data_IF_412775765824
#
_entry.id   IF_412775765824
#
_cell.length_a   1.000
_cell.length_b   1.000
_cell.length_c   1.000
_cell.angle_alpha   90.00
_cell.angle_beta   90.00
_cell.angle_gamma   90.00
#
_symmetry.space_group_name_H-M   'P 1'
#
loop_
_entity.id
_entity.type
_entity.pdbx_description
1 polymer ?
#
# COMPACT_ATOMS: atom_id res chain seq x y z
N UNK A 1 51.89 14.78 38.83
CA UNK A 1 50.37 15.36 38.39
C UNK A 1 50.21 14.88 37.00
N UNK A 2 49.84 13.88 36.88
CA UNK A 2 48.91 13.74 35.42
C UNK A 2 47.79 13.79 35.59
N UNK A 3 47.27 14.73 34.69
CA UNK A 3 45.78 14.65 34.21
C UNK A 3 45.56 14.14 33.84
N UNK A 4 44.49 12.89 33.79
CA UNK A 4 43.73 12.14 33.39
C UNK A 4 42.69 12.79 32.68
N UNK A 5 42.51 12.89 30.96
CA UNK A 5 40.93 13.29 30.49
C UNK A 5 40.45 12.41 30.02
N UNK A 6 39.49 11.80 31.43
CA UNK A 6 38.29 11.03 30.59
C UNK A 6 37.44 11.62 29.67
N UNK A 7 37.49 10.89 28.16
CA UNK A 7 36.89 10.88 27.10
C UNK A 7 35.39 10.41 27.41
N UNK A 8 34.14 11.11 27.81
CA UNK A 8 32.98 11.27 27.92
C UNK A 8 32.39 10.60 26.39
N UNK A 9 31.99 9.40 26.28
CA UNK A 9 31.57 9.06 24.89
C UNK A 9 30.49 9.55 24.78
N UNK A 10 30.34 10.50 22.97
CA UNK A 10 29.33 11.12 23.01
C UNK A 10 28.37 10.38 22.10
N UNK A 11 27.32 9.86 23.21
CA UNK A 11 26.12 8.84 22.72
C UNK A 11 25.21 9.99 21.35
N UNK A 12 25.81 9.28 20.20
CA UNK A 12 24.47 9.88 19.42
C UNK A 12 23.22 9.23 20.29
N UNK A 13 22.29 10.60 20.68
CA UNK A 13 20.96 10.35 20.57
C UNK A 13 20.63 10.17 19.11
N UNK A 14 20.27 8.93 18.78
CA UNK A 14 20.00 8.00 18.04
C UNK A 14 18.02 8.69 17.99
N UNK A 15 17.67 9.60 17.02
CA UNK A 15 15.94 10.02 17.29
C UNK A 15 15.26 8.54 17.27
N UNK A 16 14.39 8.41 18.24
CA UNK A 16 13.34 7.36 18.27
C UNK A 16 12.68 7.32 17.28
N UNK A 17 11.92 6.57 16.86
CA UNK A 17 11.10 6.50 15.84
C UNK A 17 9.63 7.06 15.52
N UNK A 18 9.15 7.92 15.08
CA UNK A 18 8.17 9.21 15.38
C UNK A 18 6.88 8.40 15.91
N UNK A 19 6.53 6.96 15.40
CA UNK A 19 5.06 6.02 15.67
C UNK A 19 6.20 5.11 16.47
N UNK A 20 5.60 4.48 17.60
CA UNK A 20 5.48 3.18 18.26
C UNK A 20 4.95 2.16 17.61
N UNK A 21 5.67 1.31 17.15
CA UNK A 21 4.55 0.37 16.51
C UNK A 21 4.82 -1.06 17.16
N UNK A 22 3.96 -2.29 17.30
CA UNK A 22 4.05 -3.75 17.82
C UNK A 22 4.83 -4.50 17.28
N UNK A 23 5.69 -5.34 17.77
CA UNK A 23 6.54 -5.92 17.69
C UNK A 23 7.86 -5.42 16.80
N UNK A 24 8.54 -4.51 17.50
CA UNK A 24 9.68 -4.06 17.19
C UNK A 24 11.10 -4.38 18.01
N UNK A 25 10.75 -5.05 19.58
CA UNK A 25 11.39 -5.82 20.12
C UNK A 25 11.13 -7.42 19.94
N UNK A 26 10.42 -8.13 18.87
CA UNK A 26 10.64 -9.64 18.42
C UNK A 26 12.03 -9.57 18.04
N UNK A 27 12.52 -10.85 18.37
CA UNK A 27 13.42 -11.58 18.60
C UNK A 27 12.88 -13.02 17.30
N UNK A 28 14.07 -13.39 16.48
CA UNK A 28 13.72 -14.18 15.98
C UNK A 28 15.27 -15.24 15.79
N UNK A 29 15.08 -16.46 15.99
CA UNK A 29 16.29 -17.16 15.83
C UNK A 29 17.19 -17.35 14.38
N UNK A 30 18.40 -17.61 14.19
CA UNK A 30 19.29 -17.50 13.24
C UNK A 30 19.58 -18.70 13.33
N UNK A 31 20.07 -18.76 11.71
CA UNK A 31 20.33 -20.41 11.14
C UNK A 31 21.57 -20.56 11.97
N UNK A 32 22.53 -19.33 11.77
CA UNK A 32 23.97 -19.37 12.27
C UNK A 32 23.88 -19.42 13.63
N UNK A 33 23.14 -19.34 14.26
CA UNK A 33 22.81 -19.77 15.65
C UNK A 33 22.53 -18.64 16.28
N UNK A 34 22.05 -18.25 18.08
CA UNK A 34 21.47 -17.19 18.93
C UNK A 34 20.07 -16.75 17.86
N UNK A 35 19.73 -15.52 18.62
CA UNK A 35 18.59 -15.26 18.29
C UNK A 35 18.84 -13.18 18.30
N UNK A 36 18.23 -12.70 17.20
CA UNK A 36 18.12 -10.90 17.03
C UNK A 36 16.98 -10.77 16.84
N UNK A 37 17.16 -9.11 17.34
CA UNK A 37 15.52 -8.36 17.33
C UNK A 37 15.43 -8.15 15.67
N UNK A 38 14.39 -8.99 15.03
CA UNK A 38 13.56 -9.09 13.68
C UNK A 38 13.96 -7.48 13.19
N UNK A 39 14.58 -7.23 12.06
CA UNK A 39 14.24 -5.88 11.30
C UNK A 39 13.33 -5.86 10.09
N UNK A 40 11.66 -5.24 10.88
CA UNK A 40 10.95 -5.43 9.66
C UNK A 40 10.93 -4.35 8.56
N UNK A 41 11.71 -5.18 7.48
CA UNK A 41 11.82 -3.86 6.39
C UNK A 41 11.14 -4.29 5.03
N UNK A 42 9.41 -4.55 5.49
CA UNK A 42 8.30 -5.01 4.26
C UNK A 42 7.34 -4.18 4.38
N UNK A 43 7.06 -2.78 4.95
CA UNK A 43 5.87 -2.18 5.54
C UNK A 43 5.45 -2.23 4.15
N UNK A 44 5.53 -2.27 2.97
CA UNK A 44 4.64 -1.55 1.41
C UNK A 44 4.18 -2.74 1.42
N UNK A 45 4.12 -4.29 1.87
CA UNK A 45 3.49 -5.20 1.94
C UNK A 45 2.15 -5.16 2.80
N UNK A 46 2.69 -5.00 3.96
CA UNK A 46 1.82 -4.81 5.38
C UNK A 46 2.87 -4.19 6.57
N UNK A 47 2.53 -3.22 7.02
CA UNK A 47 2.80 -1.97 8.35
C UNK A 47 2.39 -3.19 9.49
N UNK A 48 3.66 -3.25 10.27
CA UNK A 48 2.89 -3.17 11.64
C UNK A 48 2.15 -2.55 12.46
N UNK A 49 1.21 -3.19 13.28
CA UNK A 49 0.29 -2.30 14.23
C UNK A 49 0.70 -0.80 14.45
N UNK A 50 0.68 0.40 15.00
CA UNK A 50 0.50 0.89 15.43
C UNK A 50 0.44 0.51 17.25
N UNK A 51 1.15 0.90 17.96
CA UNK A 51 0.75 0.47 19.35
C UNK A 51 -0.28 1.37 20.14
N UNK A 52 -0.92 2.40 19.60
CA UNK A 52 -1.99 3.44 19.65
C UNK A 52 -3.18 2.54 18.90
N UNK A 53 -3.32 1.66 17.90
CA UNK A 53 -4.16 1.45 17.14
C UNK A 53 -4.40 -0.01 17.66
N UNK A 54 -3.84 -0.75 18.72
CA UNK A 54 -3.93 -1.72 18.94
C UNK A 54 -4.76 -1.39 20.83
N UNK A 55 -4.09 -0.28 21.08
CA UNK A 55 -4.84 0.11 22.79
C UNK A 55 -6.34 0.60 22.56
N UNK A 56 -6.46 1.22 21.87
CA UNK A 56 -7.92 1.94 20.86
C UNK A 56 -8.59 0.73 20.89
N UNK A 57 -8.45 -0.21 19.57
CA UNK A 57 -9.08 -1.25 19.68
C UNK A 57 -9.64 -2.17 20.71
N UNK A 58 -8.52 -2.70 21.72
CA UNK A 58 -8.23 -3.33 22.51
C UNK A 58 -9.41 -2.69 23.87
N UNK A 59 -9.68 -1.45 24.02
CA UNK A 59 -10.24 -0.76 24.70
C UNK A 59 -12.06 -0.34 24.49
N UNK A 60 -11.94 -0.60 22.81
CA UNK A 60 -13.10 -0.97 22.46
C UNK A 60 -14.17 -1.99 22.45
N UNK A 61 -12.89 -2.97 22.25
CA UNK A 61 -13.68 -4.59 22.52
C UNK A 61 -14.57 -5.09 23.32
N UNK A 62 -14.14 -4.46 24.58
CA UNK A 62 -15.37 -5.21 25.69
C UNK A 62 -17.07 -4.38 25.26
N UNK A 63 -17.11 -3.33 24.59
CA UNK A 63 -17.69 -2.91 24.45
C UNK A 63 -19.06 -3.36 22.73
N UNK A 64 -17.89 -4.07 22.11
CA UNK A 64 -18.57 -4.75 20.62
C UNK A 64 -19.91 -4.75 20.72
N UNK A 65 -20.74 -4.22 19.93
CA UNK A 65 -22.54 -4.47 19.36
C UNK A 65 -22.62 -4.45 18.48
N UNK A 66 -23.85 -4.73 17.63
CA UNK A 66 -24.20 -4.71 16.35
C UNK A 66 -24.30 -3.04 16.13
N UNK A 67 -24.17 -3.27 14.53
CA UNK A 67 -23.99 -1.37 13.58
C UNK A 67 -25.68 -1.73 13.11
N UNK A 68 -26.01 0.01 13.34
CA UNK A 68 -27.32 0.23 12.48
C UNK A 68 -28.77 -0.31 13.04
N UNK A 69 -28.96 -1.40 13.60
CA UNK A 69 -30.44 -2.14 13.55
C UNK A 69 -30.38 -2.74 15.17
N UNK A 70 -30.41 -1.97 16.51
CA UNK A 70 -30.24 -2.26 17.40
C UNK A 70 -30.52 -1.14 18.29
N UNK A 71 -31.80 -1.66 19.36
CA UNK A 71 -32.04 -0.67 20.15
C UNK A 71 -31.29 -0.35 21.72
N UNK A 72 -30.14 -1.72 21.64
CA UNK A 72 -29.53 -1.65 22.76
C UNK A 72 -28.15 -1.14 23.07
N UNK A 73 -27.99 -0.07 24.25
CA UNK A 73 -26.81 0.38 24.39
C UNK A 73 -25.24 0.20 24.12
N UNK A 74 -24.92 -1.28 23.72
CA UNK A 74 -23.76 -1.27 22.87
C UNK A 74 -23.93 -1.18 21.51
N UNK A 75 -25.04 -1.28 21.15
CA UNK A 75 -25.49 -1.49 19.66
C UNK A 75 -25.41 0.07 19.02
N UNK A 76 -25.79 0.81 20.02
CA UNK A 76 -25.78 2.40 19.81
C UNK A 76 -24.31 3.10 19.67
N UNK A 77 -23.81 2.56 21.00
CA UNK A 77 -22.06 2.42 21.34
C UNK A 77 -21.45 2.95 19.81
N UNK A 78 -21.60 0.96 19.28
CA UNK A 78 -21.21 0.73 18.38
C UNK A 78 -21.10 1.22 16.78
N UNK A 79 -22.59 2.14 16.87
CA UNK A 79 -23.37 2.79 15.53
C UNK A 79 -22.47 3.44 15.64
N UNK A 80 -22.52 4.88 16.25
CA UNK A 80 -21.74 5.97 16.71
C UNK A 80 -20.40 6.01 16.71
N UNK A 81 -19.53 5.27 16.88
CA UNK A 81 -18.21 4.45 16.67
C UNK A 81 -17.71 4.21 15.68
N UNK A 82 -18.85 3.54 14.41
CA UNK A 82 -18.43 3.63 12.85
C UNK A 82 -18.87 4.44 12.18
N UNK A 83 -19.68 5.10 12.55
CA UNK A 83 -19.62 6.44 12.09
C UNK A 83 -18.88 7.95 12.04
N UNK A 84 -18.35 7.96 13.69
CA UNK A 84 -17.82 8.87 13.84
C UNK A 84 -16.02 8.07 13.66
N UNK A 85 -15.84 6.73 12.72
CA UNK A 85 -15.04 6.36 12.35
C UNK A 85 -15.09 7.06 10.44
N UNK A 86 -15.46 6.94 10.02
CA UNK A 86 -16.42 7.67 8.85
C UNK A 86 -16.25 9.04 8.59
N UNK A 87 -16.48 9.64 9.43
CA UNK A 87 -16.05 11.31 9.55
C UNK A 87 -14.58 11.54 9.37
N UNK A 88 -13.76 10.63 10.40
CA UNK A 88 -12.55 11.15 10.71
C UNK A 88 -11.69 10.55 9.85
N UNK A 89 -11.77 9.41 8.80
CA UNK A 89 -11.61 9.02 7.48
C UNK A 89 -11.73 10.43 6.21
N UNK A 90 -12.92 10.71 6.59
CA UNK A 90 -13.39 11.39 5.54
C UNK A 90 -12.46 13.18 5.63
N UNK A 91 -12.24 13.59 6.92
CA UNK A 91 -11.74 14.70 7.47
C UNK A 91 -10.04 14.35 7.41
N UNK A 92 -9.31 13.03 7.47
CA UNK A 92 -7.84 12.78 6.96
C UNK A 92 -7.60 12.79 5.40
N UNK A 93 -8.82 12.97 4.75
CA UNK A 93 -8.16 12.68 3.21
C UNK A 93 -9.09 14.16 2.52
N UNK A 94 -9.01 14.96 3.26
CA UNK A 94 -9.91 16.17 2.63
C UNK A 94 -10.68 16.24 2.16
N UNK A 95 -11.84 14.83 2.20
CA UNK A 95 -13.54 14.93 1.63
C UNK A 95 -14.01 16.34 1.38
N UNK A 96 -14.67 16.25 0.32
CA UNK A 96 -15.57 17.69 -0.35
C UNK A 96 -16.67 17.27 0.96
N UNK A 97 -17.59 18.66 1.30
CA UNK A 97 -19.06 17.82 1.87
C UNK A 97 -20.04 16.64 1.16
N UNK A 98 -19.67 16.90 -0.44
CA UNK A 98 -20.15 15.53 -1.06
C UNK A 98 -20.38 14.09 -1.05
N UNK A 99 -18.37 14.45 -0.93
CA UNK A 99 -18.02 12.82 -0.77
C UNK A 99 -18.38 12.19 0.04
N UNK A 100 -18.43 10.86 -0.12
CA UNK A 100 -18.52 9.88 0.86
C UNK A 100 -17.92 9.06 1.16
N UNK A 101 -17.54 8.07 2.37
CA UNK A 101 -16.49 6.82 2.52
C UNK A 101 -17.30 5.98 2.54
N UNK A 102 -16.69 4.42 1.92
CA UNK A 102 -17.22 3.41 1.89
C UNK A 102 -15.83 2.64 2.40
N UNK A 103 -16.46 1.47 3.24
CA UNK A 103 -15.50 1.37 4.29
C UNK A 103 -15.13 -0.74 2.87
N UNK A 104 -14.37 -0.97 3.14
CA UNK A 104 -14.31 -2.13 2.19
C UNK A 104 -12.69 -2.91 3.05
N UNK A 105 -12.92 -3.96 2.14
CA UNK A 105 -11.90 -4.86 2.89
C UNK A 105 -10.63 -4.72 2.36
N UNK A 106 -10.14 -3.89 1.33
CA UNK A 106 -8.88 -3.60 1.29
C UNK A 106 -9.19 -2.78 -0.08
N UNK A 107 -7.89 -1.76 -1.00
CA UNK A 107 -7.71 -1.42 -2.36
C UNK A 107 -8.67 -1.84 -2.71
N UNK A 108 -7.70 -3.30 -3.24
CA UNK A 108 -8.18 -4.53 -4.37
C UNK A 108 -10.16 -4.46 -4.25
N UNK A 109 -10.53 -4.34 -3.30
CA UNK A 109 -12.23 -4.41 -2.73
C UNK A 109 -12.24 -3.38 -3.80
N UNK A 110 -12.25 -2.25 -2.77
CA UNK A 110 -12.26 -0.62 -3.29
C UNK A 110 -12.07 -0.56 -4.79
N UNK A 111 -11.42 -0.67 -5.57
CA UNK A 111 -11.27 -0.96 -6.81
C UNK A 111 -12.06 -1.83 -7.45
N UNK A 112 -12.36 -3.10 -6.99
CA UNK A 112 -13.86 -3.66 -7.99
C UNK A 112 -14.68 -3.15 -7.70
N UNK A 113 -14.93 -2.29 -6.22
CA UNK A 113 -16.83 -1.88 -5.76
C UNK A 113 -16.77 -0.60 -7.19
N UNK A 114 -15.55 0.14 -7.19
CA UNK A 114 -15.66 0.98 -7.98
C UNK A 114 -15.96 0.40 -9.72
N UNK A 115 -15.32 -0.38 -9.97
CA UNK A 115 -15.84 -1.07 -11.54
C UNK A 115 -16.72 -1.75 -11.43
N UNK A 116 -16.92 -2.24 -10.82
CA UNK A 116 -19.00 -1.99 -10.51
C UNK A 116 -19.90 -1.74 -10.62
N UNK A 117 -19.39 -0.40 -10.35
CA UNK A 117 -20.10 1.07 -10.65
C UNK A 117 -20.03 1.74 -11.21
N UNK A 118 -19.17 1.23 -12.34
CA UNK A 118 -18.86 2.46 -13.52
C UNK A 118 -20.26 2.34 -14.27
N UNK A 119 -20.68 3.43 -14.99
CA UNK A 119 -21.74 4.01 -16.53
C UNK A 119 -21.28 2.64 -17.43
N UNK A 120 -22.27 2.00 -18.27
CA UNK A 120 -22.39 1.56 -19.36
C UNK A 120 -21.30 2.06 -20.59
N UNK A 121 -20.53 1.14 -21.08
CA UNK A 121 -19.49 1.71 -22.30
C UNK A 121 -18.30 2.86 -21.21
N UNK A 122 -18.42 2.57 -20.44
CA UNK A 122 -16.72 3.38 -19.62
C UNK A 122 -15.63 3.26 -20.26
N UNK A 123 -14.80 4.16 -20.78
CA UNK A 123 -13.58 3.83 -20.81
C UNK A 123 -12.58 4.20 -20.01
N UNK A 124 -11.59 3.21 -19.68
CA UNK A 124 -10.63 3.16 -18.49
C UNK A 124 -9.03 3.51 -19.06
N UNK A 125 -8.71 4.64 -18.58
CA UNK A 125 -7.44 4.57 -18.90
C UNK A 125 -5.92 4.65 -17.72
N UNK A 126 -5.31 3.46 -18.01
CA UNK A 126 -4.68 2.71 -16.73
C UNK A 126 -2.69 2.91 -16.93
N UNK A 127 -1.84 3.05 -16.57
CA UNK A 127 -0.74 2.90 -16.94
C UNK A 127 -0.34 1.11 -16.74
N UNK A 128 0.64 0.20 -17.45
CA UNK A 128 1.12 -1.15 -17.09
C UNK A 128 1.96 -0.55 -15.92
N UNK A 129 2.69 0.01 -15.45
CA UNK A 129 3.05 0.39 -14.24
C UNK A 129 2.34 -0.39 -12.84
N UNK A 130 1.19 -0.42 -13.12
CA UNK A 130 -0.15 -0.19 -12.23
C UNK A 130 0.47 -1.04 -11.28
N UNK A 131 -0.15 -1.35 -10.43
CA UNK A 131 -0.41 -2.85 -9.59
C UNK A 131 -1.67 -3.32 -9.85
N UNK A 132 -1.60 -4.72 -9.71
CA UNK A 132 -3.00 -5.86 -10.13
C UNK A 132 -3.85 -5.08 -9.53
N UNK A 133 -4.12 -4.52 -8.19
CA UNK A 133 -5.04 -3.78 -7.86
C UNK A 133 -6.16 -2.74 -8.58
N UNK A 134 -5.08 -2.31 -9.02
CA UNK A 134 -5.43 -0.94 -9.86
C UNK A 134 -5.40 -1.27 -11.43
N UNK A 135 -4.76 -1.84 -12.41
CA UNK A 135 -4.90 -2.82 -13.41
C UNK A 135 -6.08 -3.61 -13.60
N UNK A 136 -6.12 -4.87 -13.30
CA UNK A 136 -7.22 -6.12 -13.28
C UNK A 136 -8.56 -5.95 -13.31
N UNK A 137 -9.13 -5.05 -12.39
CA UNK A 137 -10.74 -4.68 -12.29
C UNK A 137 -11.48 -4.01 -12.95
N UNK A 138 -10.84 -3.15 -13.94
CA UNK A 138 -11.44 -2.74 -15.42
C UNK A 138 -11.60 -3.24 -16.61
N UNK A 139 -11.01 -4.99 -16.47
CA UNK A 139 -11.16 -5.82 -17.61
C UNK A 139 -12.25 -6.85 -17.15
N UNK A 140 -12.64 -6.76 -15.63
CA UNK A 140 -14.21 -7.56 -15.67
C UNK A 140 -15.27 -6.59 -15.79
N UNK A 141 -15.05 -5.49 -15.53
CA UNK A 141 -16.26 -4.18 -15.41
C UNK A 141 -16.76 -4.48 -16.77
N UNK A 142 -18.50 -4.63 -16.87
CA UNK A 142 -19.35 -4.95 -17.68
C UNK A 142 -19.11 -3.62 -18.68
N UNK A 143 -18.89 -4.04 -20.35
CA UNK A 143 -18.99 -3.24 -21.22
C UNK A 143 -17.92 -2.04 -20.83
N UNK A 144 -17.18 -2.07 -19.84
CA UNK A 144 -15.57 -1.31 -19.91
C UNK A 144 -15.08 -1.23 -21.06
N UNK A 145 -14.10 -0.24 -21.57
CA UNK A 145 -12.73 -0.42 -22.58
C UNK A 145 -11.85 -0.13 -21.49
N UNK A 146 -10.82 -0.59 -21.69
CA UNK A 146 -9.62 -0.25 -21.10
C UNK A 146 -8.55 -0.11 -21.97
N UNK A 147 -7.60 0.99 -22.06
CA UNK A 147 -6.40 1.72 -22.42
C UNK A 147 -5.35 1.27 -21.61
N UNK A 148 -4.70 0.44 -21.60
CA UNK A 148 -3.23 -0.04 -21.05
C UNK A 148 -2.54 1.40 -21.48
N UNK A 149 -1.74 2.52 -20.64
CA UNK A 149 -0.66 3.44 -21.46
C UNK A 149 0.36 2.60 -20.97
N UNK A 150 2.01 2.58 -21.95
CA UNK A 150 3.10 2.52 -21.44
C UNK A 150 3.79 2.90 -20.32
N UNK A 151 4.78 2.85 -20.06
CA UNK A 151 5.66 3.12 -18.56
C UNK A 151 5.98 4.33 -19.22
N UNK A 152 6.20 5.41 -18.78
CA UNK A 152 6.39 7.04 -18.66
C UNK A 152 7.37 6.56 -18.21
N UNK A 153 8.68 7.45 -19.12
CA UNK A 153 10.32 7.46 -18.29
C UNK A 153 10.40 9.05 -17.11
N UNK A 154 9.56 9.77 -17.50
CA UNK A 154 9.14 11.29 -16.70
C UNK A 154 7.60 11.30 -16.30
N UNK A 155 7.35 12.09 -15.48
CA UNK A 155 6.64 12.56 -14.46
C UNK A 155 5.95 13.31 -15.48
N UNK A 156 6.14 14.30 -16.67
CA UNK A 156 5.81 14.87 -17.81
C UNK A 156 5.38 13.99 -18.84
N UNK A 157 6.18 13.00 -19.27
CA UNK A 157 5.73 12.19 -20.49
C UNK A 157 4.57 11.31 -19.88
N UNK A 158 4.13 11.18 -18.13
CA UNK A 158 2.92 10.52 -18.30
C UNK A 158 1.83 11.49 -18.20
N UNK A 159 1.82 12.34 -17.71
CA UNK A 159 0.78 13.54 -18.32
C UNK A 159 0.56 13.76 -19.46
N UNK A 160 1.41 14.00 -20.58
CA UNK A 160 1.68 14.15 -22.09
C UNK A 160 0.96 12.82 -22.93
N UNK A 161 0.85 11.31 -22.13
CA UNK A 161 0.61 9.99 -22.67
C UNK A 161 -0.80 9.89 -22.33
N UNK A 162 -1.15 10.24 -21.11
CA UNK A 162 -2.79 10.55 -20.62
C UNK A 162 -3.55 11.41 -21.19
N UNK A 163 -3.11 12.87 -21.36
CA UNK A 163 -3.43 13.81 -22.67
C UNK A 163 -3.97 13.36 -23.61
N UNK A 164 -2.97 12.93 -24.79
CA UNK A 164 -2.88 12.22 -25.83
C UNK A 164 -4.14 10.96 -25.81
N UNK A 165 -4.06 10.21 -25.10
CA UNK A 165 -4.32 9.02 -24.88
C UNK A 165 -6.69 9.69 -24.86
N UNK A 166 -6.58 10.53 -23.80
CA UNK A 166 -7.96 10.76 -23.64
C UNK A 166 -8.76 12.18 -24.43
N UNK A 167 -7.52 12.53 -25.10
CA UNK A 167 -7.94 13.56 -26.46
C UNK A 167 -8.39 12.69 -27.51
N UNK A 168 -8.07 11.28 -27.94
CA UNK A 168 -8.39 10.24 -29.44
C UNK A 168 -9.78 9.63 -28.89
N UNK A 169 -10.01 9.62 -27.28
CA UNK A 169 -10.80 8.81 -27.08
C UNK A 169 -12.52 9.22 -27.52
N UNK A 170 -13.23 8.13 -27.40
CA UNK A 170 -14.35 8.62 -28.49
C UNK A 170 -15.42 9.49 -27.07
N UNK A 171 -16.65 9.67 -26.97
CA UNK A 171 -17.28 10.65 -26.83
C UNK A 171 -18.16 9.43 -25.44
N UNK A 172 -18.22 9.91 -24.13
CA UNK A 172 -19.12 8.88 -23.17
C UNK A 172 -18.34 9.13 -22.06
N UNK A 173 -18.61 8.23 -21.08
CA UNK A 173 -18.20 8.36 -19.62
C UNK A 173 -16.69 7.78 -19.60
N UNK A 174 -15.48 8.17 -18.89
CA UNK A 174 -14.36 8.18 -19.03
C UNK A 174 -13.99 8.15 -17.06
N UNK A 175 -12.85 7.07 -17.12
CA UNK A 175 -12.33 6.80 -15.66
C UNK A 175 -10.41 6.89 -15.97
N UNK A 176 -9.89 7.22 -15.04
CA UNK A 176 -8.18 7.35 -15.02
C UNK A 176 -8.01 6.77 -14.01
N UNK A 177 -7.10 5.67 -13.99
CA UNK A 177 -6.45 5.04 -12.59
C UNK A 177 -5.12 5.35 -12.71
N UNK A 178 -5.11 6.01 -11.44
CA UNK A 178 -3.17 6.21 -10.77
C UNK A 178 -3.03 6.10 -9.66
N UNK A 179 -1.69 5.32 -9.65
CA UNK A 179 -0.93 5.38 -8.41
C UNK A 179 -0.36 6.61 -8.18
N UNK A 180 -0.45 6.57 -6.56
CA UNK A 180 0.06 8.10 -6.21
C UNK A 180 1.43 7.89 -5.72
N UNK A 181 2.11 6.90 -5.34
CA UNK A 181 3.34 6.20 -5.16
C UNK A 181 3.04 4.74 -5.39
N UNK A 182 4.62 4.71 -6.21
CA UNK A 182 4.59 3.29 -6.90
C UNK A 182 5.40 2.37 -5.63
N UNK A 183 4.21 1.05 -5.63
CA UNK A 183 4.40 0.21 -4.94
C UNK A 183 6.05 -0.93 -5.08
N UNK A 184 6.78 -0.80 -5.96
CA UNK A 184 7.65 -1.08 -6.33
C UNK A 184 8.88 0.31 -6.38
N UNK A 185 9.16 1.50 -6.73
CA UNK A 185 10.27 2.42 -6.76
C UNK A 185 10.19 2.95 -5.94
N UNK A 186 8.88 3.04 -5.06
CA UNK A 186 8.04 3.88 -4.07
C UNK A 186 7.78 5.66 -5.33
N UNK A 187 8.78 5.84 -6.05
CA UNK A 187 8.38 7.29 -6.54
C UNK A 187 7.07 7.38 -6.64
N UNK A 188 6.55 9.06 -6.15
CA UNK A 188 5.67 9.73 -6.36
C UNK A 188 4.88 10.09 -7.70
N UNK A 189 3.49 9.93 -8.57
CA UNK A 189 3.33 10.51 -9.30
C UNK A 189 2.63 11.59 -9.05
N UNK A 190 2.50 12.79 -11.24
CA UNK A 190 2.06 13.96 -10.88
C UNK A 190 0.74 13.74 -10.44
N UNK A 191 0.26 13.57 -9.78
CA UNK A 191 -1.11 12.92 -9.34
C UNK A 191 -2.43 14.20 -10.14
N UNK A 192 -1.95 15.60 -9.03
CA UNK A 192 -2.45 16.67 -10.16
C UNK A 192 -2.23 16.86 -11.10
N UNK A 193 -1.41 17.23 -11.75
CA UNK A 193 -1.23 17.21 -13.28
C UNK A 193 -2.06 16.47 -14.25
N UNK A 194 -2.35 15.17 -13.20
CA UNK A 194 -2.75 13.94 -14.35
C UNK A 194 -4.78 14.14 -13.90
N UNK A 195 -4.95 14.35 -12.49
CA UNK A 195 -6.28 15.09 -12.61
C UNK A 195 -6.71 15.92 -13.82
N UNK A 196 -5.83 17.44 -13.66
CA UNK A 196 -5.80 18.36 -14.45
C UNK A 196 -6.28 17.77 -15.42
N UNK A 197 -5.59 16.78 -16.56
CA UNK A 197 -5.73 16.40 -17.75
C UNK A 197 -6.64 15.45 -17.64
N UNK A 198 -7.04 14.51 -17.06
CA UNK A 198 -8.31 14.29 -16.97
C UNK A 198 -9.55 14.88 -17.00
N UNK A 199 -9.59 16.05 -16.38
CA UNK A 199 -10.88 16.73 -16.27
C UNK A 199 -11.08 17.53 -17.56
N UNK A 200 -9.99 17.71 -17.88
CA UNK A 200 -9.78 18.61 -19.61
C UNK A 200 -10.54 17.98 -20.52
N UNK A 201 -10.77 16.68 -20.42
CA UNK A 201 -11.37 15.45 -21.46
C UNK A 201 -12.62 15.31 -20.95
N UNK A 202 -13.39 15.34 -19.28
CA UNK A 202 -14.46 15.44 -18.60
C UNK A 202 -14.11 13.73 -18.64
N UNK A 203 -13.34 13.75 -18.31
CA UNK A 203 -12.66 11.97 -17.46
C UNK A 203 -13.16 12.28 -16.34
N UNK A 204 -13.17 11.37 -15.13
CA UNK A 204 -13.22 11.03 -14.03
C UNK A 204 -11.79 10.10 -13.39
N UNK A 205 -11.47 10.86 -12.40
CA UNK A 205 -10.42 9.99 -12.01
C UNK A 205 -10.02 9.21 -10.57
N UNK A 206 -9.74 8.32 -10.20
CA UNK A 206 -9.52 7.56 -8.95
C UNK A 206 -7.90 7.27 -8.93
N UNK A 207 -7.66 7.59 -7.12
CA UNK A 207 -6.13 7.53 -7.45
C UNK A 207 -6.02 6.12 -6.67
N UNK A 208 -5.31 5.13 -6.85
CA UNK A 208 -4.61 4.13 -5.64
C UNK A 208 -3.32 5.09 -5.01
N UNK A 209 -4.24 5.20 -3.77
CA UNK A 209 -3.24 5.74 -2.87
C UNK A 209 -3.06 4.49 -1.62
N UNK A 210 -2.69 3.30 -1.86
CA UNK A 210 -2.26 2.42 -0.87
C UNK A 210 -0.79 2.38 -0.34
N UNK A 211 0.38 3.12 -1.37
CA UNK A 211 1.24 3.23 -1.08
C UNK A 211 1.94 4.99 -0.36
N UNK A 212 0.68 5.76 -1.13
CA UNK A 212 0.83 7.18 -0.48
C UNK A 212 0.23 7.68 1.03
N UNK A 213 -0.66 7.52 0.82
CA UNK A 213 -1.40 7.72 2.61
C UNK A 213 -0.70 7.56 3.61
N UNK A 214 -0.12 6.23 3.96
CA UNK A 214 0.79 5.88 4.73
C UNK A 214 2.00 6.87 4.96
N UNK A 215 2.37 7.77 4.07
CA UNK A 215 3.78 8.43 4.04
C UNK A 215 3.71 10.05 4.25
N UNK A 216 2.20 10.66 3.12
CA UNK A 216 2.16 11.59 2.68
C UNK A 216 0.70 11.62 2.95
N UNK A 217 0.37 13.57 3.50
CA UNK A 217 -0.69 14.28 3.52
C UNK A 217 -1.66 13.33 2.21
N UNK A 218 -2.31 13.13 1.93
CA UNK A 218 -3.97 13.34 0.78
C UNK A 218 -5.10 13.48 1.02
N UNK A 219 -5.04 15.19 0.42
CA UNK A 219 -6.41 15.63 -0.10
C UNK A 219 -6.90 15.67 -0.85
N UNK A 220 -8.11 14.75 -1.22
CA UNK A 220 -9.36 14.55 -2.01
C UNK A 220 -9.58 16.08 -3.16
N UNK A 221 -9.74 17.11 -2.01
CA UNK A 221 -10.37 18.42 -2.67
C UNK A 221 -9.10 19.15 -3.34
N UNK A 222 -7.83 19.54 -2.71
CA UNK A 222 -6.46 19.53 -3.29
C UNK A 222 -6.24 18.60 -4.50
N UNK A 223 -5.98 18.04 -4.23
CA UNK A 223 -5.82 17.06 -5.39
C UNK A 223 -6.62 17.06 -6.73
N UNK A 224 -7.78 17.62 -6.21
CA UNK A 224 -8.79 17.47 -7.47
C UNK A 224 -9.25 15.75 -8.23
N UNK A 225 -8.87 14.84 -7.15
CA UNK A 225 -9.57 13.75 -7.83
C UNK A 225 -10.59 13.38 -7.15
N UNK A 226 -11.81 12.55 -7.91
CA UNK A 226 -12.94 11.84 -8.05
C UNK A 226 -13.39 10.89 -6.73
N UNK A 227 -11.98 9.93 -7.10
CA UNK A 227 -11.66 9.06 -5.73
C UNK A 227 -10.43 8.93 -5.48
N UNK A 228 -10.42 7.88 -4.27
CA UNK A 228 -9.12 7.90 -2.94
C UNK A 228 -9.76 6.32 -2.87
N UNK A 229 -8.53 5.66 -3.41
CA UNK A 229 -8.80 4.35 -2.50
C UNK A 229 -7.63 3.50 -1.62
N UNK A 230 -7.45 2.99 -0.37
CA UNK A 230 -6.44 2.30 0.30
C UNK A 230 -7.15 1.58 0.86
N UNK A 231 -5.78 0.71 1.59
CA UNK A 231 -6.17 -0.50 2.85
C UNK A 231 -5.55 -0.44 3.56
N UNK A 232 -6.18 -0.41 5.00
CA UNK A 232 -5.40 -0.10 6.64
C UNK A 232 -4.27 -0.93 7.03
N UNK A 233 -4.25 -1.84 6.30
CA UNK A 233 -3.24 -2.99 6.59
C UNK A 233 -1.82 -2.63 6.24
N UNK A 234 -1.68 -1.30 5.53
CA UNK A 234 -0.66 -0.91 4.88
C UNK A 234 -0.44 0.44 5.96
N UNK A 235 -1.91 1.51 6.27
CA UNK A 235 -2.04 2.18 7.40
C UNK A 235 -2.04 1.76 8.73
N UNK A 236 -0.95 0.43 9.15
CA UNK A 236 -0.56 0.41 10.08
C UNK A 236 -1.90 0.38 11.24
N UNK A 237 -3.16 -0.31 10.28
CA UNK A 237 -4.66 -1.05 10.78
C UNK A 237 -4.45 -2.41 10.12
N UNK A 238 -3.72 -3.68 11.04
CA UNK A 238 -3.83 -4.75 10.25
C UNK A 238 -5.29 -5.54 10.38
N UNK A 239 -6.37 -4.73 10.81
CA UNK A 239 -7.86 -5.28 10.93
C UNK A 239 -8.89 -5.50 9.44
N UNK A 240 -8.05 -6.19 8.15
CA UNK A 240 -8.89 -6.08 7.25
C UNK A 240 -10.30 -5.14 6.74
N UNK A 241 -9.79 -3.77 6.80
CA UNK A 241 -10.74 -3.18 6.47
C UNK A 241 -10.01 -2.05 4.96
N UNK A 242 -10.50 -1.71 4.31
CA UNK A 242 -9.72 -0.72 3.01
C UNK A 242 -10.84 0.74 3.21
N UNK A 243 -10.91 1.23 2.34
CA UNK A 243 -11.66 3.16 1.67
C UNK A 243 -11.89 2.87 0.60
N UNK A 244 -12.62 3.38 0.34
CA UNK A 244 -13.27 4.06 -0.54
C UNK A 244 -14.07 5.54 -0.66
N UNK A 245 -12.80 6.79 -0.93
CA UNK A 245 -13.80 8.04 -0.60
C UNK A 245 -13.77 8.49 -1.71
N UNK A 246 -14.64 9.34 -2.18
CA UNK A 246 -15.08 10.27 -3.28
C UNK A 246 -16.68 10.83 -3.25
N UNK A 247 -16.50 10.83 -4.85
CA UNK A 247 -17.81 11.22 -5.13
C UNK A 247 -19.02 9.63 -4.81
N UNK A 248 -19.99 10.17 -4.43
CA UNK A 248 -21.08 9.35 -4.77
C UNK A 248 -21.95 8.84 -5.77
N UNK A 249 -22.21 9.73 -7.04
CA UNK A 249 -22.85 9.51 -7.88
C UNK A 249 -22.74 8.07 -8.31
N UNK A 250 -21.73 7.96 -8.89
CA UNK A 250 -21.44 6.46 -10.12
C UNK A 250 -21.88 5.49 -9.08
N UNK A 251 -21.83 5.48 -7.60
CA UNK A 251 -21.75 4.55 -6.82
C UNK A 251 -23.43 4.31 -6.17
N UNK A 252 -24.00 5.70 -6.30
CA UNK A 252 -25.53 5.86 -5.84
C UNK A 252 -26.23 4.69 -6.96
N UNK A 253 -25.84 5.27 -8.30
CA UNK A 253 -26.39 5.07 -9.85
C UNK A 253 -26.85 3.45 -9.84
N UNK A 254 -25.39 2.83 -9.73
CA UNK A 254 -25.05 1.55 -9.42
C UNK A 254 -26.13 0.89 -8.56
N UNK A 255 -26.41 -0.55 -9.47
CA UNK A 255 -26.83 -2.37 -8.26
C UNK A 255 -25.51 -2.18 -7.24
N UNK A 256 -25.90 -2.30 -6.01
CA UNK A 256 -25.13 -2.52 -4.79
C UNK A 256 -23.96 -3.70 -5.16
N UNK A 257 -22.92 -3.07 -4.59
CA UNK A 257 -21.37 -4.22 -4.76
C UNK A 257 -21.83 -6.04 -4.01
N UNK A 258 -22.77 -5.28 -2.60
CA UNK A 258 -23.24 -6.54 -2.21
C UNK A 258 -24.54 -6.95 -2.02
N UNK A 259 -25.58 -7.28 -2.47
CA UNK A 259 -26.63 -7.61 -2.31
C UNK A 259 -27.34 -8.36 -0.83
N UNK A 260 -27.75 -7.69 0.22
CA UNK A 260 -27.79 -8.29 1.53
C UNK A 260 -28.39 -7.17 2.34
N UNK A 261 -28.45 -7.49 3.64
CA UNK A 261 -29.48 -6.60 4.82
C UNK A 261 -28.76 -5.84 5.09
N UNK A 262 -28.86 -4.88 5.16
CA UNK A 262 -28.65 -3.43 5.28
C UNK A 262 -28.10 -2.54 4.06
N UNK A 263 -28.05 -2.93 2.69
CA UNK A 263 -27.87 -2.24 1.56
C UNK A 263 -29.45 -2.24 1.20
N UNK A 264 -30.32 -2.82 1.39
CA UNK A 264 -31.80 -2.51 1.56
C UNK A 264 -32.68 -1.77 2.29
N UNK A 265 -33.34 -1.08 1.59
CA UNK A 265 -34.25 0.19 1.93
C UNK A 265 -36.08 -1.07 2.39
N UNK A 266 -36.17 -1.76 1.97
CA UNK A 266 -37.18 -2.34 1.62
C UNK A 266 -37.17 -3.70 0.91
N UNK A 267 -37.96 -4.30 1.29
CA UNK A 267 -37.64 -5.64 0.12
C UNK A 267 -39.41 -6.21 0.16
N UNK A 268 -39.69 -6.48 -0.80
CA UNK A 268 -41.44 -7.01 -0.86
C UNK A 268 -41.53 -8.20 -1.63
N UNK A 269 -42.16 -8.55 -1.76
CA UNK A 269 -42.56 -10.48 -2.00
C UNK A 269 -44.18 -9.96 -2.79
N UNK A 270 -43.98 -9.96 -4.71
CA UNK A 270 -44.98 -9.11 -5.13
C UNK A 270 -46.40 -10.68 -5.61
N UNK A 271 -47.07 -10.11 -5.84
CA UNK A 271 -48.72 -11.42 -5.62
C UNK A 271 -47.94 -12.89 -6.88
N UNK A 272 -46.81 -12.10 -8.37
CA UNK A 272 -46.56 -13.27 -8.86
C UNK A 272 -45.45 -14.27 -8.37
N UNK A 273 -44.64 -13.96 -7.33
CA UNK A 273 -43.92 -14.21 -6.55
C UNK A 273 -42.71 -13.76 -6.82
N UNK A 274 -42.31 -12.61 -7.24
CA UNK A 274 -41.18 -12.02 -7.50
C UNK A 274 -40.74 -11.33 -6.04
N UNK A 275 -39.44 -11.38 -5.76
CA UNK A 275 -38.90 -10.53 -5.16
C UNK A 275 -38.32 -9.08 -4.90
N UNK A 276 -38.52 -8.15 -4.91
CA UNK A 276 -37.87 -6.79 -5.16
C UNK A 276 -37.63 -5.69 -4.38
N UNK A 277 -36.42 -5.75 -4.17
CA UNK A 277 -35.79 -4.70 -3.52
C UNK A 277 -35.79 -3.28 -3.50
N UNK A 278 -35.65 -2.44 -2.98
CA UNK A 278 -35.73 -1.13 -2.91
C UNK A 278 -33.86 -0.76 -2.20
N UNK A 279 -33.15 -0.45 -2.69
CA UNK A 279 -31.66 0.03 -2.34
C UNK A 279 -31.42 1.70 -1.17
N UNK A 280 -30.37 1.23 -0.33
CA UNK A 280 -30.39 2.60 -0.26
C UNK A 280 -29.47 3.19 -0.81
N UNK A 281 -30.18 4.86 -0.28
CA UNK A 281 -30.42 6.29 -1.40
C UNK A 281 -28.81 6.57 -0.97
N UNK A 282 -27.90 6.43 0.26
CA UNK A 282 -26.33 6.80 0.69
C UNK A 282 -25.48 5.42 -0.31
N UNK A 283 -24.32 6.05 -1.03
CA UNK A 283 -23.50 5.24 -1.68
C UNK A 283 -23.09 4.46 -0.52
N UNK A 284 -22.38 4.75 0.58
CA UNK A 284 -22.03 3.91 1.72
C UNK A 284 -22.65 2.77 2.21
N UNK A 285 -24.24 3.19 2.57
CA UNK A 285 -24.99 2.06 3.01
C UNK A 285 -25.69 0.91 1.76
N UNK A 286 -25.56 1.50 0.15
CA UNK A 286 -25.76 0.60 -0.74
C UNK A 286 -24.70 -0.24 -0.68
N UNK A 287 -23.12 0.23 -0.46
CA UNK A 287 -22.26 -1.11 -0.47
C UNK A 287 -21.97 -1.81 0.40
N UNK A 288 -22.04 -1.08 1.59
CA UNK A 288 -21.84 -2.06 3.35
C UNK A 288 -23.23 -3.05 3.57
N UNK A 289 -23.44 -3.99 2.33
CA UNK A 289 -24.34 -4.96 3.08
C UNK A 289 -23.57 -6.02 4.03
N UNK A 290 -24.55 -6.47 5.11
CA UNK A 290 -23.98 -7.08 6.37
C UNK A 290 -23.72 -6.70 7.42
N UNK A 291 -22.76 -7.29 8.61
CA UNK A 291 -22.91 -6.46 9.47
C UNK A 291 -21.28 -6.21 8.92
N UNK A 292 -20.95 -4.93 9.31
CA UNK A 292 -19.73 -4.50 8.99
C UNK A 292 -18.27 -4.57 9.62
N UNK A 293 -17.62 -4.32 9.44
CA UNK A 293 -16.23 -4.56 10.23
C UNK A 293 -15.93 -3.13 11.06
N UNK A 294 -16.87 -3.07 11.79
CA UNK A 294 -16.42 -2.16 12.96
C UNK A 294 -15.02 -2.02 13.67
N UNK A 295 -14.67 -2.86 13.54
CA UNK A 295 -13.12 -2.90 14.66
C UNK A 295 -12.25 -2.44 13.20
N UNK A 296 -12.34 -2.75 12.43
CA UNK A 296 -11.25 -2.71 10.85
C UNK A 296 -11.48 -1.06 10.80
N UNK A 297 -13.00 -0.74 10.64
CA UNK A 297 -12.82 0.50 10.45
C UNK A 297 -12.55 1.81 11.71
N UNK A 298 -12.74 1.49 13.19
CA UNK A 298 -11.85 2.29 14.31
C UNK A 298 -10.72 1.92 14.10
N UNK A 299 -10.17 1.03 13.98
CA UNK A 299 -8.31 1.21 13.66
C UNK A 299 -8.20 1.93 12.71
N UNK A 300 -8.25 1.85 11.56
CA UNK A 300 -8.42 2.84 10.25
C UNK A 300 -8.41 4.42 10.64
N UNK A 301 -9.19 5.04 11.46
CA UNK A 301 -9.96 6.35 11.89
C UNK A 301 -8.93 6.38 13.27
N UNK A 302 -8.31 5.30 14.12
CA UNK A 302 -7.53 5.63 15.12
C UNK A 302 -5.83 5.44 14.48
N UNK A 303 -5.51 5.01 13.05
CA UNK A 303 -4.57 5.40 12.10
C UNK A 303 -4.15 6.52 11.76
N UNK A 304 -5.33 7.19 11.33
CA UNK A 304 -5.43 8.74 10.42
C UNK A 304 -5.33 9.09 11.80
N UNK A 305 -5.83 9.42 12.84
CA UNK A 305 -5.42 10.20 13.92
C UNK A 305 -4.42 10.15 14.36
N UNK A 306 -3.61 9.05 14.53
CA UNK A 306 -2.13 8.77 14.63
C UNK A 306 -1.19 9.41 14.17
N UNK A 307 -1.37 9.63 12.73
CA UNK A 307 -0.70 10.35 11.80
C UNK A 307 -0.66 11.44 11.77
N UNK A 308 -1.99 11.86 11.85
CA UNK A 308 -2.78 13.64 11.49
C UNK A 308 -1.82 14.01 12.84
N UNK A 309 -1.73 13.54 14.10
CA UNK A 309 -1.11 13.98 15.22
C UNK A 309 0.17 14.04 15.20
N UNK A 310 1.04 13.13 14.57
CA UNK A 310 2.44 13.02 14.79
C UNK A 310 2.79 14.16 13.48
N UNK A 311 2.15 14.16 12.77
CA UNK A 311 2.33 15.39 11.33
C UNK A 311 3.15 14.78 10.48
N UNK A 312 2.74 14.98 9.00
CA UNK A 312 3.90 14.54 7.86
C UNK A 312 4.65 14.98 7.57
N UNK A 313 5.15 16.32 8.15
CA UNK A 313 6.50 16.93 8.30
C UNK A 313 7.59 16.33 8.70
N UNK A 314 6.99 15.93 9.93
CA UNK A 314 7.99 15.04 11.19
C UNK A 314 8.42 13.56 10.59
N UNK A 315 7.00 12.70 9.65
CA UNK A 315 7.42 11.97 9.32
C UNK A 315 7.93 11.69 8.20
N UNK A 316 7.82 12.43 7.35
CA UNK A 316 8.78 13.03 5.98
C UNK A 316 10.01 13.25 6.53
N UNK A 317 10.40 13.72 7.52
CA UNK A 317 12.24 14.21 7.42
C UNK A 317 12.40 12.88 7.87
N UNK A 318 11.55 12.09 8.71
CA UNK A 318 12.59 10.57 9.54
C UNK A 318 12.19 9.77 8.49
N UNK A 319 11.51 9.51 7.45
CA UNK A 319 11.51 8.72 6.45
C UNK A 319 12.57 9.19 4.91
N UNK A 320 12.77 10.71 4.85
CA UNK A 320 13.72 10.99 3.96
C UNK A 320 15.16 10.88 4.62
N UNK A 321 15.85 10.50 6.34
CA UNK A 321 16.58 10.55 6.83
C UNK A 321 17.10 8.97 6.40
N UNK A 322 16.21 7.74 6.32
CA UNK A 322 15.79 6.47 6.39
C UNK A 322 16.23 6.38 4.76
N UNK A 323 15.59 6.90 3.87
CA UNK A 323 16.20 6.77 2.64
C UNK A 323 17.53 7.35 2.14
N UNK A 324 17.97 8.49 2.73
CA UNK A 324 19.45 8.40 3.01
C UNK A 324 20.45 7.31 3.02
N UNK A 325 20.02 6.71 4.12
CA UNK A 325 20.98 5.68 4.66
C UNK A 325 20.82 4.94 4.03
N UNK A 326 19.89 4.64 3.23
CA UNK A 326 19.02 3.20 2.68
C UNK A 326 20.32 3.56 1.13
N UNK A 327 20.02 4.50 0.67
CA UNK A 327 20.84 4.91 -0.75
C UNK A 327 22.42 4.76 -0.63
N UNK A 328 22.86 5.24 0.86
CA UNK A 328 24.27 5.82 1.19
C UNK A 328 24.86 4.17 0.79
N UNK A 329 24.38 3.76 1.56
CA UNK A 329 24.39 2.20 1.89
C UNK A 329 24.67 1.59 0.81
N UNK A 330 24.01 1.16 0.04
CA UNK A 330 23.62 0.79 -1.25
C UNK A 330 24.42 0.77 -2.38
N UNK A 331 24.99 2.50 -2.10
CA UNK A 331 25.67 2.87 -3.23
C UNK A 331 27.44 2.42 -2.73
N UNK A 332 27.12 1.88 -1.88
CA UNK A 332 28.56 1.35 -1.34
C UNK A 332 28.90 0.09 -1.92
N UNK A 333 27.87 -0.87 -2.45
CA UNK A 333 27.92 -2.62 -2.57
C UNK A 333 27.96 -2.83 -3.83
N UNK A 334 29.16 -3.05 -4.22
CA UNK A 334 29.19 -3.48 -5.40
C UNK A 334 28.32 -4.52 -6.31
N UNK A 335 27.74 -3.78 -7.65
CA UNK A 335 26.79 -4.73 -8.62
C UNK A 335 25.32 -4.39 -8.09
N UNK A 336 25.23 -3.81 -7.12
CA UNK A 336 23.67 -2.85 -6.79
C UNK A 336 23.40 -2.71 -7.56
N UNK A 337 21.72 -2.40 -8.24
CA UNK A 337 21.15 -1.21 -9.42
C UNK A 337 19.84 -1.56 -8.28
N UNK A 338 19.94 0.30 -8.22
CA UNK A 338 18.49 0.06 -7.81
C UNK A 338 17.63 0.22 -8.98
N UNK A 339 16.13 -0.06 -8.71
CA UNK A 339 15.47 -0.09 -9.89
C UNK A 339 14.53 1.59 -9.32
N UNK A 340 14.28 2.08 -10.69
CA UNK A 340 13.89 3.77 -10.78
C UNK A 340 12.85 3.39 -11.90
N UNK A 341 12.25 4.43 -12.47
CA UNK A 341 10.95 4.58 -13.53
C UNK A 341 11.38 6.26 -13.74
N UNK A 342 11.12 7.18 -12.85
CA UNK A 342 11.80 8.22 -13.32
C UNK A 342 13.11 9.50 -13.04
N UNK A 343 13.87 8.06 -12.64
CA UNK A 343 15.47 8.21 -12.34
C UNK A 343 15.39 8.55 -10.98
N UNK A 344 16.99 8.83 -11.22
CA UNK A 344 17.70 8.78 -9.69
C UNK A 344 17.14 9.92 -8.59
N UNK A 345 17.07 11.08 -9.52
CA UNK A 345 16.30 12.48 -8.49
C UNK A 345 15.30 12.00 -8.35
N UNK A 346 14.14 11.15 -8.73
CA UNK A 346 12.73 11.35 -8.07
C UNK A 346 12.33 11.07 -6.98
N UNK A 347 11.48 12.46 -6.45
CA UNK A 347 11.14 11.93 -4.93
C UNK A 347 10.06 10.34 -4.56
N UNK A 348 10.41 10.10 -3.64
CA UNK A 348 9.59 8.50 -3.56
C UNK A 348 9.34 8.62 -1.94
N UNK A 349 8.20 7.59 -1.60
CA UNK A 349 8.30 7.43 -0.46
C UNK A 349 9.34 6.21 -0.18
N UNK A 350 9.17 5.84 1.35
CA UNK A 350 9.82 4.99 2.23
C UNK A 350 10.07 3.59 1.66
N UNK A 351 10.10 3.25 0.51
CA UNK A 351 10.00 2.07 -0.80
C UNK A 351 10.98 2.09 -2.02
N UNK A 352 12.02 1.43 -1.62
CA UNK A 352 12.67 0.81 -3.21
C UNK A 352 13.43 -0.75 -3.56
N UNK A 353 13.13 -0.68 -4.45
CA UNK A 353 13.46 -1.74 -4.99
C UNK A 353 14.62 -1.82 -5.59
N UNK A 354 15.43 -2.84 -6.24
CA UNK A 354 17.01 -3.12 -6.50
C UNK A 354 16.71 -4.65 -6.55
N UNK A 355 18.44 -4.66 -7.74
CA UNK A 355 18.82 -6.00 -7.99
C UNK A 355 19.91 -6.14 -7.63
N UNK A 356 20.93 -7.28 -7.49
CA UNK A 356 22.19 -7.31 -7.23
C UNK A 356 22.72 -8.36 -8.43
N UNK A 357 24.28 -8.37 -8.71
CA UNK A 357 24.39 -8.57 -10.28
C UNK A 357 24.69 -10.09 -9.40
N UNK A 358 24.84 -10.81 -10.64
CA UNK A 358 25.27 -12.39 -10.04
C UNK A 358 24.17 -13.25 -8.71
N UNK A 359 23.34 -12.36 -8.33
CA UNK A 359 22.58 -12.79 -6.60
C UNK A 359 21.08 -13.32 -7.63
N UNK A 360 20.57 -14.20 -6.57
CA UNK A 360 18.99 -14.48 -7.06
C UNK A 360 18.33 -13.49 -5.89
N UNK A 361 17.48 -13.10 -6.51
CA UNK A 361 16.98 -11.99 -5.73
C UNK A 361 15.77 -12.88 -4.53
N UNK A 362 15.73 -13.93 -4.61
CA UNK A 362 14.69 -14.74 -3.64
C UNK A 362 15.88 -15.53 -2.13
N UNK A 363 16.84 -15.90 -3.26
CA UNK A 363 18.12 -16.61 -2.58
C UNK A 363 18.56 -15.40 -1.51
N UNK A 364 18.90 -14.18 -1.94
CA UNK A 364 19.07 -12.73 -1.16
C UNK A 364 18.15 -12.47 0.12
N UNK A 365 17.10 -12.53 -0.19
CA UNK A 365 16.48 -12.02 0.59
C UNK A 365 15.88 -13.56 1.60
N UNK A 366 16.30 -14.79 1.33
CA UNK A 366 15.88 -15.87 2.29
C UNK A 366 17.85 -15.89 3.30
N UNK A 367 18.87 -15.63 2.82
CA UNK A 367 19.81 -15.15 3.21
C UNK A 367 19.36 -14.06 4.26
N UNK A 368 19.06 -12.60 3.80
CA UNK A 368 18.80 -11.54 4.88
C UNK A 368 18.34 -11.94 6.01
N UNK A 369 16.73 -13.12 5.85
CA UNK A 369 16.10 -13.66 6.93
C UNK A 369 16.56 -14.42 7.96
N UNK A 370 17.34 -15.50 6.92
CA UNK A 370 17.72 -16.50 7.99
C UNK A 370 19.06 -16.21 8.62
N UNK A 371 20.35 -15.56 8.24
CA UNK A 371 21.24 -15.34 8.48
C UNK A 371 21.78 -14.01 9.61
N UNK A 372 21.02 -13.13 9.09
CA UNK A 372 20.64 -11.60 9.72
C UNK A 372 19.24 -10.89 10.54
N UNK A 373 18.19 -11.85 10.66
CA UNK A 373 17.07 -11.69 11.36
C UNK A 373 16.61 -10.20 10.97
N UNK A 374 16.74 -10.05 8.89
CA UNK A 374 16.49 -9.06 8.15
C UNK A 374 15.06 -9.69 7.57
N UNK A 375 13.63 -8.61 7.45
CA UNK A 375 12.52 -9.16 6.66
C UNK A 375 12.52 -7.88 5.47
N UNK A 376 13.02 -8.35 4.08
CA UNK A 376 12.71 -7.71 3.14
C UNK A 376 11.41 -8.44 2.24
N UNK A 377 10.95 -7.83 0.93
CA UNK A 377 10.54 -8.72 -0.34
C UNK A 377 11.13 -8.99 -0.82
N UNK A 378 11.15 -10.27 -1.74
CA UNK A 378 11.49 -10.60 -3.48
C UNK A 378 10.22 -10.51 -4.24
N UNK A 379 10.73 -10.93 -5.64
CA UNK A 379 9.41 -11.27 -6.58
C UNK A 379 9.03 -9.64 -7.37
N UNK A 380 8.00 -9.65 -8.06
CA UNK A 380 7.38 -9.02 -8.72
C UNK A 380 6.09 -8.15 -8.31
N UNK A 381 5.90 -7.87 -6.94
CA UNK A 381 5.27 -7.05 -6.11
C UNK A 381 3.85 -7.11 -6.61
N UNK A 382 3.16 -8.09 -7.23
CA UNK A 382 2.29 -7.45 -7.89
C UNK A 382 2.46 -6.68 -8.81
N UNK A 383 3.06 -6.10 -9.40
CA UNK A 383 3.28 -4.69 -10.92
C UNK A 383 3.94 -6.01 -11.81
N UNK A 384 3.97 -6.92 -12.20
CA UNK A 384 4.97 -7.62 -13.05
C UNK A 384 5.25 -6.59 -14.62
N UNK A 385 4.08 -5.93 -15.35
CA UNK A 385 4.79 -5.15 -16.45
C UNK A 385 5.84 -3.96 -15.63
N UNK A 386 5.75 -3.30 -14.82
CA UNK A 386 6.67 -2.90 -14.23
C UNK A 386 8.07 -3.40 -13.67
N UNK A 387 7.88 -4.59 -13.09
CA UNK A 387 9.38 -5.05 -12.92
C UNK A 387 9.91 -5.37 -14.13
N UNK A 388 9.42 -5.84 -14.54
CA UNK A 388 10.06 -6.07 -16.05
C UNK A 388 10.08 -5.38 -17.06
N UNK A 389 9.95 -4.07 -16.91
CA UNK A 389 10.00 -2.99 -17.89
C UNK A 389 11.35 -2.46 -16.99
N UNK A 390 11.39 -2.16 -15.50
CA UNK A 390 12.50 -1.82 -15.19
C UNK A 390 13.83 -2.35 -15.29
N UNK A 391 13.37 -4.14 -15.41
CA UNK A 391 14.48 -5.10 -15.77
C UNK A 391 15.31 -4.94 -17.49
N UNK A 392 14.27 -3.92 -18.65
CA UNK A 392 14.73 -3.96 -19.52
C UNK A 392 14.34 -4.91 -20.47
N UNK A 393 13.11 -5.75 -19.60
CA UNK A 393 12.41 -6.86 -20.51
C UNK A 393 13.31 -8.11 -20.53
N UNK A 394 14.46 -8.15 -20.11
CA UNK A 394 15.48 -9.81 -20.08
C UNK A 394 15.52 -10.06 -18.16
N UNK A 395 15.73 -10.98 -18.38
CA UNK A 395 15.65 -11.33 -16.69
C UNK A 395 17.00 -11.73 -16.43
N UNK A 396 17.76 -11.00 -15.36
CA UNK A 396 18.69 -10.78 -15.17
C UNK A 396 18.75 -11.80 -13.52
N UNK A 397 17.76 -12.32 -13.15
CA UNK A 397 17.88 -13.16 -12.02
C UNK A 397 18.52 -14.68 -12.57
N UNK A 398 19.38 -14.79 -12.08
CA UNK A 398 20.02 -16.12 -12.26
C UNK A 398 19.33 -17.81 -11.12
N UNK A 399 18.46 -17.98 -11.98
CA UNK A 399 17.37 -18.94 -11.76
C UNK A 399 17.37 -18.83 -9.96
N UNK A 400 16.02 -19.71 -10.25
CA UNK A 400 15.58 -20.01 -8.06
C UNK A 400 17.04 -20.84 -8.13
N UNK A 401 17.04 -21.11 -6.24
CA UNK A 401 17.87 -21.61 -5.54
C UNK A 401 18.03 -23.26 -6.29
N UNK A 402 19.19 -23.18 -6.55
CA UNK A 402 19.28 -24.39 -7.40
C UNK A 402 19.23 -24.91 -8.51
N UNK A 403 18.39 -23.73 -9.37
CA UNK A 403 18.16 -24.29 -10.98
C UNK A 403 18.66 -23.23 -12.40
N UNK A 404 20.14 -23.28 -12.74
CA UNK A 404 20.35 -22.09 -13.49
C UNK A 404 19.24 -21.88 -14.85
N UNK A 405 18.49 -22.82 -14.99
CA UNK A 405 17.47 -22.77 -16.25
C UNK A 405 16.51 -21.92 -16.29
N UNK A 406 16.42 -21.65 -15.17
CA UNK A 406 15.09 -20.45 -14.78
C UNK A 406 15.21 -18.87 -14.57
N UNK A 407 15.84 -18.10 -15.87
CA UNK A 407 16.11 -17.05 -15.43
C UNK A 407 14.65 -16.22 -15.14
N UNK A 408 14.71 -15.72 -14.37
CA UNK A 408 13.01 -14.53 -13.60
C UNK A 408 13.54 -13.50 -13.58
N UNK A 409 12.35 -12.78 -13.88
CA UNK A 409 11.79 -11.48 -13.60
C UNK A 409 11.80 -11.14 -12.22
N UNK A 410 12.70 -10.38 -11.49
CA UNK A 410 13.01 -11.04 -9.80
C UNK A 410 13.60 -9.63 -8.95
N UNK A 411 13.15 -9.23 -8.36
CA UNK A 411 14.10 -8.16 -7.97
C UNK A 411 14.13 -8.14 -5.95
N UNK A 412 14.57 -7.44 -5.41
CA UNK A 412 14.16 -7.38 -3.49
C UNK A 412 13.90 -5.94 -3.73
N UNK A 413 12.84 -5.68 -2.45
CA UNK A 413 12.43 -4.65 -2.30
C UNK A 413 12.50 -4.13 -0.83
N UNK A 414 12.92 -3.19 -0.21
CA UNK A 414 13.26 -2.34 0.93
C UNK A 414 12.25 -1.71 1.76
N UNK A 415 11.32 -1.95 2.08
CA UNK A 415 10.30 -0.63 2.67
C UNK A 415 10.04 -0.50 4.19
N UNK A 416 9.94 0.63 4.55
CA UNK A 416 9.99 1.24 5.64
C UNK A 416 8.90 2.28 6.28
N UNK A 417 8.66 2.83 7.31
CA UNK A 417 7.42 3.85 7.39
C UNK A 417 7.93 4.56 9.20
N UNK A 418 7.05 4.95 9.49
CA UNK A 418 6.79 5.72 11.14
C UNK A 418 7.17 4.90 12.00
N UNK A 419 7.40 3.75 12.23
CA UNK A 419 7.72 2.75 13.69
C UNK A 419 9.44 2.20 12.68
N UNK A 420 10.09 2.53 11.99
CA UNK A 420 11.30 1.79 11.56
C UNK A 420 12.43 2.70 12.26
N UNK A 421 13.17 2.29 12.85
CA UNK A 421 14.43 2.90 13.67
C UNK A 421 15.49 2.81 12.54
N UNK A 422 16.28 3.69 12.75
CA UNK A 422 17.84 3.80 11.93
C UNK A 422 18.65 2.52 11.61
N UNK A 423 18.36 2.47 12.85
CA UNK A 423 19.63 0.31 13.12
C UNK A 423 19.47 -0.35 12.19
N UNK A 424 17.86 -0.31 12.12
CA UNK A 424 17.20 -1.50 10.66
C UNK A 424 17.86 -1.03 9.49
N UNK A 425 17.95 -0.10 9.48
CA UNK A 425 18.48 0.27 7.65
C UNK A 425 20.25 -0.30 7.77
N UNK A 426 20.92 0.84 8.32
CA UNK A 426 22.05 0.12 8.71
C UNK A 426 22.85 -1.12 8.90
N UNK A 427 21.60 -1.97 9.64
CA UNK A 427 22.05 -3.55 9.90
C UNK A 427 21.76 -3.99 8.45
N UNK A 428 20.57 -3.94 7.81
CA UNK A 428 20.37 -4.15 6.61
C UNK A 428 21.54 -3.61 5.39
N UNK A 429 22.19 -2.97 5.55
CA UNK A 429 23.01 -2.23 3.99
C UNK A 429 23.98 -2.96 4.59
N UNK A 430 24.54 -3.24 5.63
CA UNK A 430 26.02 -3.82 6.18
C UNK A 430 25.85 -5.49 6.10
N UNK A 431 24.26 -6.20 6.34
CA UNK A 431 24.65 -7.37 5.90
C UNK A 431 24.82 -7.96 4.31
N UNK A 432 23.69 -6.97 3.74
CA UNK A 432 24.08 -7.12 2.69
C UNK A 432 25.22 -7.00 1.82
N UNK A 433 26.09 -6.03 2.20
CA UNK A 433 27.13 -5.54 1.85
C UNK A 433 28.34 -7.37 1.78
N UNK A 434 28.12 -7.83 3.32
CA UNK A 434 28.69 -8.95 4.02
C UNK A 434 27.72 -10.42 2.50
N UNK A 435 27.38 -10.60 2.67
CA UNK A 435 26.63 -11.11 1.77
C UNK A 435 26.88 -11.19 0.16
N UNK A 436 27.39 -9.86 -0.31
CA UNK A 436 27.89 -9.97 -1.71
C UNK A 436 29.01 -10.25 -1.92
N UNK A 437 29.91 -9.41 -0.76
CA UNK A 437 31.36 -9.92 -0.21
C UNK A 437 31.54 -11.79 -0.54
N UNK A 438 31.00 -12.13 0.81
CA UNK A 438 31.70 -13.33 1.24
C UNK A 438 30.61 -14.32 0.80
N UNK A 439 29.27 -14.02 0.21
CA UNK A 439 28.49 -15.34 -0.36
C UNK A 439 27.44 -15.19 1.29
N UNK A 440 26.65 -16.09 1.03
CA UNK A 440 25.33 -17.11 1.85
C UNK A 440 26.51 -18.20 2.63
N UNK A 441 26.11 -18.10 4.10
CA UNK A 441 27.36 -18.77 4.96
C UNK A 441 26.86 -19.84 5.12
N UNK A 442 25.11 -20.15 4.68
CA UNK A 442 24.60 -21.27 4.64
C UNK A 442 23.63 -21.57 3.59
N UNK A 443 23.50 -23.18 3.38
CA UNK A 443 22.91 -23.47 1.98
C UNK A 443 21.88 -23.51 2.14
N UNK A 444 20.92 -23.20 0.80
CA UNK A 444 19.79 -23.19 0.49
C UNK A 444 19.08 -23.49 -0.23
N UNK A 445 18.10 -24.00 -0.42
CA UNK A 445 17.09 -24.95 -1.92
C UNK A 445 15.77 -24.54 -1.66
N UNK A 446 14.85 -24.37 -3.10
CA UNK A 446 13.70 -24.41 -3.24
C UNK A 446 12.85 -25.46 -2.56
N UNK A 447 11.66 -25.13 -2.08
CA UNK A 447 10.65 -25.52 -1.27
C UNK A 447 9.47 -24.65 -1.48
N UNK A 448 8.39 -25.11 -2.01
CA UNK A 448 7.28 -25.22 -2.79
C UNK A 448 7.63 -23.70 -3.19
N UNK A 449 8.09 -23.62 -3.77
CA UNK A 449 8.43 -21.92 -4.75
C UNK A 449 8.92 -20.96 -3.68
N UNK A 450 9.46 -21.29 -2.60
CA UNK A 450 10.43 -20.23 -2.22
C UNK A 450 11.72 -21.01 -1.75
N UNK A 451 12.52 -20.11 -1.77
CA UNK A 451 13.98 -19.98 -1.24
C UNK A 451 13.98 -20.10 0.25
N UNK A 452 14.37 -21.08 0.86
CA UNK A 452 15.02 -21.72 2.41
C UNK A 452 16.03 -22.40 2.98
N UNK A 453 16.18 -22.48 4.01
CA UNK A 453 17.77 -22.79 4.54
C UNK A 453 17.51 -24.47 4.41
N UNK A 454 18.49 -24.71 4.25
CA UNK A 454 18.74 -26.07 4.00
C UNK A 454 18.81 -26.49 5.55
N UNK A 455 18.10 -28.01 5.91
CA UNK A 455 18.34 -28.40 7.36
C UNK A 455 19.75 -28.85 7.55
N UNK A 456 20.44 -28.25 8.96
CA UNK A 456 21.50 -28.95 9.09
C UNK A 456 21.90 -29.91 9.10
N UNK A 457 22.97 -30.71 8.26
CA UNK A 457 23.33 -31.88 8.12
C UNK A 457 23.44 -32.72 9.81
#
# INVERSE_FOLDING_TARGET
MAVSLASTPVTCDVPAPPLPVLGRDVTVPLVTGGEVTYAALDYAASAPALQRVWDDVAAYVPYYGSVHRGAGYLSQLSTELFEQSRATVAAFLGCRPADQVVFTRSTTDSLNLLAAALPQGTQVFVFETEHHAALLPWQRAKGARVTCLAAPRTPEQAVAALDVALHGAPKGPKLVCVTGASNVTGELWPVRELAAAAHRHGARIVLDAAQLVPHRAVDIAELDVDWVAFSGHKLYAPFGAGVLAGRPDWLRDAEPYLAGGGATRTVVRRSDGEVVAEWQESAAARHEAGSPNVIGAYAVASACKALTEAGFDRLGEHEAHLLGLLRDGLAQIPGVRVLSLFGDGADRVGVLAFVVQGWNSSHLAAALSAEHGIGVRDGLFCAHPLVKHLLGGRPEDPGACGSPEDLSFNAVRVSFGAGTPPEHITRFTSALATLVREGASWTYHTRDGRCVPSPSA
#
